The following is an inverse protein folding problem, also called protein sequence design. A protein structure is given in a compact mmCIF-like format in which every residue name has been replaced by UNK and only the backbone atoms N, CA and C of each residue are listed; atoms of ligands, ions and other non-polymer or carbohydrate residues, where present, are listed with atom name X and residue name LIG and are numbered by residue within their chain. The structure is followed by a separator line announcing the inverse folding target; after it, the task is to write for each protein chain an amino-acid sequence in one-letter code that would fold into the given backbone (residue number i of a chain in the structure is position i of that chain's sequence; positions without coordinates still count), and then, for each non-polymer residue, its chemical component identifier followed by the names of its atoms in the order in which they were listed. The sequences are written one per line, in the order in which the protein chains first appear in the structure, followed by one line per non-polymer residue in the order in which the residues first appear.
data_IF_635777164231
#
_entry.id   IF_635777164231
#
_cell.length_a   1.000
_cell.length_b   1.000
_cell.length_c   1.000
_cell.angle_alpha   90.00
_cell.angle_beta   90.00
_cell.angle_gamma   90.00
#
_symmetry.space_group_name_H-M   'P 1'
#
loop_
_entity.id
_entity.type
_entity.pdbx_description
1 polymer ?
#
# COMPACT_ATOMS: atom_id res chain seq x y z
N UNK A 1 13.75 -21.67 -10.05
CA UNK A 1 12.98 -21.27 -8.62
C UNK A 1 13.12 -19.47 -8.67
N UNK A 2 12.07 -19.04 -8.15
CA UNK A 2 12.30 -17.47 -7.94
C UNK A 2 11.86 -16.52 -6.57
N UNK A 3 12.31 -15.85 -5.72
CA UNK A 3 12.26 -15.30 -4.84
C UNK A 3 12.06 -13.70 -5.04
N UNK A 4 10.78 -12.94 -3.84
CA UNK A 4 10.20 -11.90 -4.40
C UNK A 4 10.86 -11.28 -2.92
N UNK A 5 10.76 -9.79 -3.08
CA UNK A 5 11.24 -8.82 -1.70
C UNK A 5 10.58 -8.07 -1.98
N UNK A 6 9.32 -7.80 -0.95
CA UNK A 6 8.55 -6.75 -0.46
C UNK A 6 9.38 -5.62 1.12
N UNK A 7 9.55 -4.89 0.02
CA UNK A 7 10.83 -3.76 0.67
C UNK A 7 9.54 -2.27 1.26
N UNK A 8 9.79 -1.64 2.37
CA UNK A 8 9.76 -0.81 2.74
C UNK A 8 10.82 0.44 3.10
N UNK A 9 10.86 1.27 2.56
CA UNK A 9 11.86 2.35 2.93
C UNK A 9 11.21 3.50 3.72
N UNK A 10 12.36 4.34 4.12
CA UNK A 10 11.81 5.94 4.38
C UNK A 10 12.71 6.62 3.15
N UNK A 11 12.41 7.75 3.39
CA UNK A 11 12.48 9.18 2.53
C UNK A 11 14.03 8.61 1.57
N UNK A 12 14.78 8.65 2.68
CA UNK A 12 16.97 8.80 2.69
C UNK A 12 17.09 7.07 2.37
N UNK A 13 16.09 6.27 2.16
CA UNK A 13 16.21 5.10 1.09
C UNK A 13 16.44 3.99 2.27
N UNK A 14 16.74 4.71 3.92
CA UNK A 14 16.86 3.05 4.72
C UNK A 14 15.87 2.43 4.89
N UNK A 15 16.30 1.36 4.74
CA UNK A 15 15.23 0.34 4.67
C UNK A 15 14.76 0.13 6.40
N UNK A 16 13.21 -0.21 6.39
CA UNK A 16 12.45 -0.28 7.77
C UNK A 16 11.72 -1.53 8.13
N UNK A 17 11.36 -2.05 6.56
CA UNK A 17 10.35 -3.57 6.79
C UNK A 17 11.53 -4.36 5.67
N UNK A 18 11.41 -5.56 5.87
CA UNK A 18 11.88 -6.64 4.58
C UNK A 18 10.54 -7.99 4.58
N UNK A 19 10.25 -8.13 3.96
CA UNK A 19 9.45 -9.80 3.48
C UNK A 19 9.98 -10.65 2.44
N UNK A 20 10.29 -11.43 2.45
CA UNK A 20 10.46 -12.68 1.35
C UNK A 20 9.58 -13.43 0.98
N UNK A 21 9.79 -13.68 -0.18
CA UNK A 21 8.65 -14.94 -0.38
C UNK A 21 9.04 -15.21 -1.54
N UNK A 22 8.32 -16.67 -1.81
CA UNK A 22 8.31 -17.38 -3.20
C UNK A 22 8.22 -16.73 -4.02
N UNK A 23 8.31 -16.49 -5.31
CA UNK A 23 7.98 -15.48 -6.53
C UNK A 23 6.82 -15.44 -6.98
N UNK A 24 5.96 -17.07 -7.14
CA UNK A 24 4.78 -17.48 -7.60
C UNK A 24 3.71 -16.66 -6.70
N UNK A 25 4.13 -15.85 -5.39
CA UNK A 25 3.43 -15.17 -4.43
C UNK A 25 2.98 -13.63 -4.99
N UNK A 26 1.76 -13.52 -4.91
CA UNK A 26 0.62 -12.08 -5.21
C UNK A 26 1.57 -11.25 -4.49
N UNK A 27 1.60 -9.79 -5.18
CA UNK A 27 2.39 -8.93 -4.01
C UNK A 27 1.37 -8.38 -3.18
N UNK A 28 -0.05 -7.94 -3.78
CA UNK A 28 -0.75 -7.66 -2.48
C UNK A 28 -1.36 -7.48 -1.08
N UNK A 29 -1.02 -9.47 -0.90
CA UNK A 29 -1.37 -9.43 0.63
C UNK A 29 0.17 -9.34 1.43
N UNK A 30 1.01 -9.11 0.77
CA UNK A 30 2.22 -9.01 1.73
C UNK A 30 2.58 -7.24 1.99
N UNK A 31 1.84 -6.49 1.42
CA UNK A 31 1.69 -5.09 1.94
C UNK A 31 1.54 -5.19 3.27
N UNK A 32 0.38 -5.92 4.08
CA UNK A 32 -0.13 -5.79 5.46
C UNK A 32 1.19 -6.58 6.53
N UNK A 33 1.71 -7.46 5.68
CA UNK A 33 3.15 -7.92 6.80
C UNK A 33 4.40 -7.18 6.54
N UNK A 34 4.31 -6.02 5.54
CA UNK A 34 5.58 -5.42 5.03
C UNK A 34 5.02 -4.13 6.49
N UNK A 35 3.86 -3.76 6.68
CA UNK A 35 3.25 -2.58 7.33
C UNK A 35 3.46 -2.67 8.59
N UNK A 36 3.56 -3.84 8.98
CA UNK A 36 3.14 -4.13 10.58
C UNK A 36 4.53 -4.33 11.45
N UNK A 37 5.79 -4.55 10.22
CA UNK A 37 7.39 -4.44 10.66
C UNK A 37 7.66 -3.59 10.67
N UNK A 38 7.59 -2.27 10.46
CA UNK A 38 7.76 -1.23 10.22
C UNK A 38 7.83 -0.52 11.69
N UNK A 39 9.11 -0.31 12.08
CA UNK A 39 9.48 0.55 13.24
C UNK A 39 10.45 1.98 13.49
N UNK A 40 9.56 3.02 13.46
CA UNK A 40 10.18 4.22 13.65
C UNK A 40 10.99 4.43 14.87
N UNK A 41 12.22 4.62 14.87
CA UNK A 41 12.45 5.65 16.38
C UNK A 41 12.06 6.93 16.76
N UNK A 42 11.39 6.82 17.52
CA UNK A 42 10.79 8.44 18.53
C UNK A 42 11.78 9.22 18.57
N UNK A 43 11.29 10.80 18.38
CA UNK A 43 12.13 11.57 18.29
C UNK A 43 13.04 12.05 19.44
N UNK A 44 12.42 11.61 20.71
CA UNK A 44 12.91 11.34 21.73
C UNK A 44 13.35 9.44 21.58
N UNK A 45 15.04 9.70 22.23
CA UNK A 45 15.49 8.55 22.42
C UNK A 45 15.21 7.85 23.46
N UNK A 46 13.90 7.69 24.04
CA UNK A 46 13.40 6.95 24.98
C UNK A 46 11.93 6.88 25.10
N UNK A 47 10.88 7.45 23.98
CA UNK A 47 9.79 6.57 23.64
C UNK A 47 9.64 5.05 22.44
N UNK A 48 8.29 5.05 22.98
CA UNK A 48 7.84 3.66 22.33
C UNK A 48 8.10 3.92 20.34
N UNK A 49 8.92 3.00 19.82
CA UNK A 49 8.58 3.32 18.55
C UNK A 49 7.47 3.95 17.66
N UNK A 50 7.36 4.49 16.91
CA UNK A 50 6.03 4.57 16.36
C UNK A 50 6.31 3.51 15.08
N UNK A 51 5.10 3.31 15.49
CA UNK A 51 4.76 1.74 14.20
C UNK A 51 3.61 1.92 13.01
N UNK A 52 3.52 3.32 12.36
CA UNK A 52 2.84 3.84 11.70
C UNK A 52 3.21 5.07 11.44
N UNK A 53 3.44 4.72 9.87
CA UNK A 53 3.79 5.33 8.81
C UNK A 53 2.40 6.56 8.41
N UNK A 54 2.55 8.03 8.68
CA UNK A 54 1.68 9.01 7.76
C UNK A 54 1.39 8.75 6.66
N UNK A 55 2.67 8.99 5.50
CA UNK A 55 2.41 8.35 4.60
C UNK A 55 3.34 7.14 3.79
N UNK A 56 1.94 6.89 2.90
CA UNK A 56 2.97 5.59 2.55
C UNK A 56 2.77 6.15 0.53
N UNK A 57 3.85 5.83 -0.49
CA UNK A 57 4.07 5.77 -1.53
C UNK A 57 4.27 4.14 -1.95
N UNK A 58 3.09 3.59 -2.69
CA UNK A 58 2.83 2.55 -3.03
C UNK A 58 3.16 2.03 -4.33
N UNK A 59 3.21 1.08 -5.08
CA UNK A 59 3.26 0.78 -6.48
C UNK A 59 1.72 0.71 -7.00
N UNK A 60 1.33 0.41 -8.05
CA UNK A 60 -0.14 0.32 -8.63
C UNK A 60 -0.62 -1.40 -8.57
N UNK A 61 0.22 -2.05 -8.08
CA UNK A 61 -0.02 -3.48 -8.09
C UNK A 61 -0.79 -3.49 -6.27
N UNK A 62 -0.25 -2.44 -5.87
CA UNK A 62 -0.99 -2.01 -4.23
C UNK A 62 -2.58 -1.60 -4.31
N UNK A 63 -3.04 -1.19 -5.50
CA UNK A 63 -4.44 0.20 -5.72
C UNK A 63 -5.55 -0.75 -5.28
N UNK A 64 -5.61 -1.80 -4.69
CA UNK A 64 -6.68 -2.85 -4.74
C UNK A 64 -7.67 -2.04 -3.67
N UNK A 65 -9.00 -2.46 -3.17
CA UNK A 65 -9.92 -1.63 -2.80
C UNK A 65 -9.44 -2.43 -1.34
N UNK A 66 -9.05 -3.96 -1.04
CA UNK A 66 -8.82 -4.33 0.08
C UNK A 66 -7.89 -3.66 1.30
N UNK A 67 -6.43 -2.97 0.25
CA UNK A 67 -5.16 -2.32 0.89
C UNK A 67 -5.67 -0.86 1.17
N UNK A 68 -6.53 -0.12 0.24
CA UNK A 68 -6.87 1.00 0.23
C UNK A 68 -7.66 0.83 1.94
N UNK A 69 -8.90 0.09 1.99
CA UNK A 69 -9.73 0.30 3.11
C UNK A 69 -8.34 -0.15 4.64
N UNK A 70 -7.38 -1.39 4.08
CA UNK A 70 -6.44 -1.43 5.54
C UNK A 70 -5.49 -0.32 5.47
N UNK A 71 -5.66 0.47 4.69
CA UNK A 71 -4.14 1.68 4.97
C UNK A 71 -5.49 3.02 5.60
N UNK A 72 -6.57 3.23 5.01
CA UNK A 72 -7.57 4.13 5.89
C UNK A 72 -8.26 3.33 7.36
N UNK A 73 -8.19 2.35 7.67
CA UNK A 73 -8.92 1.89 9.02
C UNK A 73 -6.89 2.44 9.93
N UNK A 74 -5.82 2.58 9.32
CA UNK A 74 -4.74 2.80 9.98
C UNK A 74 -4.95 4.23 10.48
N UNK A 75 -5.52 4.84 9.18
CA UNK A 75 -5.59 6.37 9.65
C UNK A 75 -4.24 6.79 8.61
N UNK A 76 -3.63 5.70 7.50
CA UNK A 76 -2.02 6.39 6.59
C UNK A 76 -2.65 6.51 5.32
N UNK A 77 -2.52 8.19 5.20
CA UNK A 77 -2.29 8.32 3.80
C UNK A 77 -1.66 8.40 2.77
N UNK A 78 -2.33 6.73 1.76
CA UNK A 78 -1.81 6.32 0.62
C UNK A 78 -1.70 7.11 -0.45
N UNK A 79 -0.41 7.00 -1.26
CA UNK A 79 -0.34 7.76 -2.93
C UNK A 79 0.40 7.00 -3.48
N UNK A 80 -0.40 5.58 -4.24
CA UNK A 80 -0.94 4.77 -5.06
C UNK A 80 -1.47 5.27 -6.84
N UNK A 81 -0.19 4.70 -7.64
CA UNK A 81 -0.67 5.24 -9.04
C UNK A 81 -2.36 4.07 -9.29
N UNK A 82 -2.76 4.80 -9.91
CA UNK A 82 -4.24 3.69 -10.62
C UNK A 82 -3.84 2.86 -11.80
N UNK A 83 -4.02 1.96 -11.98
CA UNK A 83 -3.66 0.90 -13.12
C UNK A 83 -4.09 1.42 -14.39
N UNK A 84 -3.24 1.45 -15.44
CA UNK A 84 -3.47 2.38 -16.67
C UNK A 84 -5.36 1.82 -17.27
N UNK A 85 -5.17 0.52 -17.18
CA UNK A 85 -6.80 -0.54 -17.67
C UNK A 85 -7.67 0.25 -17.01
N UNK A 86 -7.68 0.28 -15.72
CA UNK A 86 -8.27 0.90 -14.78
C UNK A 86 -8.63 1.97 -14.82
N UNK A 87 -8.08 3.28 -15.70
CA UNK A 87 -7.87 4.35 -15.87
C UNK A 87 -8.79 4.55 -17.14
N UNK A 88 -8.38 3.73 -18.23
CA UNK A 88 -8.96 3.66 -19.37
C UNK A 88 -10.37 3.42 -19.38
N UNK A 89 -11.11 2.30 -18.28
CA UNK A 89 -12.55 1.01 -18.20
C UNK A 89 -13.32 2.29 -17.82
N UNK A 90 -12.46 3.58 -16.45
CA UNK A 90 -13.32 4.62 -16.09
C UNK A 90 -13.66 5.60 -16.83
N UNK A 91 -13.13 6.00 -18.41
CA UNK A 91 -12.94 7.07 -18.99
C UNK A 91 -14.09 6.30 -20.07
N UNK A 92 -13.79 5.38 -20.52
CA UNK A 92 -14.77 4.74 -21.29
C UNK A 92 -16.25 4.45 -20.67
N UNK A 93 -16.33 4.53 -19.66
CA UNK A 93 -17.79 4.35 -18.34
C UNK A 93 -18.58 5.55 -18.94
N UNK A 94 -17.77 6.93 -18.96
CA UNK A 94 -18.21 8.19 -18.78
C UNK A 94 -18.84 8.07 -17.17
N UNK A 95 -19.56 9.80 -17.53
CA UNK A 95 -20.39 10.29 -16.21
C UNK A 95 -21.18 9.58 -16.00
N UNK A 96 -21.94 9.02 -16.98
CA UNK A 96 -23.37 8.57 -16.71
C UNK A 96 -23.24 6.57 -16.25
N UNK A 97 -21.96 6.24 -16.53
CA UNK A 97 -21.84 4.76 -15.69
C UNK A 97 -22.29 4.49 -14.02
N UNK A 98 -22.28 5.89 -13.30
CA UNK A 98 -22.43 6.27 -12.06
C UNK A 98 -23.97 5.88 -11.61
N UNK A 99 -24.69 5.41 -12.54
CA UNK A 99 -26.03 5.69 -11.91
C UNK A 99 -26.83 4.36 -11.01
N UNK A 100 -27.01 5.27 -10.16
CA UNK A 100 -27.16 4.21 -8.89
C UNK A 100 -29.04 3.22 -9.39
N UNK A 101 -28.78 2.17 -9.74
CA UNK A 101 -30.20 0.90 -9.81
C UNK A 101 -30.83 1.74 -9.31
N UNK A 102 -32.31 2.06 -9.75
CA UNK A 102 -33.81 2.01 -9.24
C UNK A 102 -34.29 1.51 -8.01
N UNK A 103 -34.78 2.13 -6.95
CA UNK A 103 -35.20 1.52 -5.40
C UNK A 103 -36.08 0.52 -5.93
#
# INVERSE_FOLDING_TARGET
MSTKIHLACEQRQKPMSVVVTAGQRADAPQLEPVMERIRVAGHRRSGPARTRPVRVRADKAYSSKKIRAYLRRRKIKATTPEPADRVRHRKRKGRSGAARPPL
#
